data_IF_582197634029
#
_entry.id   IF_582197634029
#
_cell.length_a   1.000
_cell.length_b   1.000
_cell.length_c   1.000
_cell.angle_alpha   90.00
_cell.angle_beta   90.00
_cell.angle_gamma   90.00
#
_symmetry.space_group_name_H-M   'P 1'
#
loop_
_entity.id
_entity.type
_entity.pdbx_description
1 polymer ?
#
# COMPACT_ATOMS: atom_id res chain seq x y z
N UNK A 1 -7.29 18.13 1.65
CA UNK A 1 -7.10 17.45 2.94
C UNK A 1 -7.27 16.23 2.57
N UNK A 2 -6.09 15.08 3.36
CA UNK A 2 -6.62 13.94 3.33
C UNK A 2 -7.48 13.75 4.27
N UNK A 3 -8.55 12.95 4.07
CA UNK A 3 -9.51 12.47 4.98
C UNK A 3 -9.59 11.31 5.96
N UNK A 4 -9.36 11.33 6.97
CA UNK A 4 -8.97 9.97 7.80
C UNK A 4 -10.18 9.53 8.52
N UNK A 5 -11.37 10.02 8.03
CA UNK A 5 -12.74 9.38 8.81
C UNK A 5 -13.16 8.90 7.67
N UNK A 6 -13.47 7.65 7.21
CA UNK A 6 -14.04 7.41 6.36
C UNK A 6 -14.64 5.52 7.11
N UNK A 7 -15.85 5.40 6.31
CA UNK A 7 -16.42 4.31 6.97
C UNK A 7 -17.03 3.55 5.90
N UNK A 8 -17.39 1.80 5.70
CA UNK A 8 -17.26 1.06 5.02
C UNK A 8 -18.60 0.46 5.24
N UNK A 9 -19.66 0.40 4.59
CA UNK A 9 -20.90 -0.36 4.81
C UNK A 9 -20.84 -1.18 3.57
N UNK A 10 -20.98 -2.92 3.66
CA UNK A 10 -21.14 -3.60 2.87
C UNK A 10 -22.58 -3.90 2.52
N UNK A 11 -23.00 -3.53 1.09
CA UNK A 11 -24.68 -3.52 0.30
C UNK A 11 -25.24 -5.23 0.05
N UNK A 12 -23.97 -6.13 0.66
CA UNK A 12 -24.36 -7.20 0.12
C UNK A 12 -24.02 -8.09 -1.49
N UNK A 13 -23.46 -7.43 -2.44
CA UNK A 13 -24.00 -7.16 -3.69
C UNK A 13 -22.34 -6.98 -4.48
N UNK A 14 -21.51 -7.91 -4.13
CA UNK A 14 -20.12 -7.28 -3.84
C UNK A 14 -19.56 -5.98 -3.97
N UNK A 15 -20.35 -4.78 -3.74
CA UNK A 15 -20.00 -4.12 -3.36
C UNK A 15 -19.88 -3.33 -1.91
N UNK A 16 -19.59 -2.14 -1.70
CA UNK A 16 -19.93 -1.67 -0.39
C UNK A 16 -19.80 -0.28 -0.49
N UNK A 17 -20.78 0.51 0.15
CA UNK A 17 -20.64 1.93 0.39
C UNK A 17 -19.82 2.48 1.00
N UNK A 18 -19.18 3.29 1.00
CA UNK A 18 -18.18 4.40 1.23
C UNK A 18 -18.87 5.77 1.42
N UNK A 19 -18.80 5.78 3.07
CA UNK A 19 -19.17 6.96 3.85
C UNK A 19 -17.90 7.90 3.97
N UNK A 20 -18.16 8.89 3.91
CA UNK A 20 -17.02 9.92 4.77
C UNK A 20 -17.45 11.60 4.61
N UNK A 21 -16.86 12.29 5.46
CA UNK A 21 -17.59 13.66 5.78
C UNK A 21 -16.55 15.12 5.37
N UNK A 22 -17.44 15.19 4.04
CA UNK A 22 -16.30 16.64 3.97
C UNK A 22 -16.09 17.88 4.57
N UNK A 23 -14.67 18.27 4.88
CA UNK A 23 -14.87 19.70 5.54
C UNK A 23 -15.88 20.76 5.37
N UNK A 24 -15.75 20.96 4.01
CA UNK A 24 -16.97 22.07 3.66
C UNK A 24 -17.69 21.42 2.55
N UNK A 25 -18.81 21.81 2.35
CA UNK A 25 -19.90 21.37 1.16
C UNK A 25 -19.55 21.96 -0.40
N UNK A 26 -18.58 22.59 0.08
CA UNK A 26 -18.38 23.50 -1.40
C UNK A 26 -16.91 22.72 -2.14
N UNK A 27 -16.68 21.89 -1.31
CA UNK A 27 -15.35 20.75 -1.84
C UNK A 27 -15.59 20.49 -2.96
N UNK A 28 -15.23 19.68 -4.02
CA UNK A 28 -15.23 19.01 -4.84
C UNK A 28 -14.68 17.36 -4.29
N UNK A 29 -14.73 16.25 -4.62
CA UNK A 29 -14.22 14.83 -3.97
C UNK A 29 -13.43 14.32 -5.12
N UNK A 30 -12.75 13.64 -4.80
CA UNK A 30 -11.62 12.34 -5.77
C UNK A 30 -12.06 10.69 -4.35
N UNK A 31 -12.33 9.75 -5.47
CA UNK A 31 -12.31 8.43 -4.66
C UNK A 31 -11.18 7.98 -5.43
N UNK A 32 -10.08 6.96 -4.81
CA UNK A 32 -9.05 6.55 -5.44
C UNK A 32 -9.11 4.80 -5.06
N UNK A 33 -9.43 4.01 -5.40
CA UNK A 33 -8.86 2.61 -5.02
C UNK A 33 -7.22 2.15 -5.81
N UNK A 34 -6.92 1.89 -4.71
CA UNK A 34 -5.21 1.27 -5.02
C UNK A 34 -4.51 2.06 -5.99
N UNK A 35 -4.72 3.29 -5.64
CA UNK A 35 -4.25 4.57 -6.66
C UNK A 35 -4.53 4.67 -8.04
N UNK A 36 -5.75 4.21 -8.39
CA UNK A 36 -6.16 4.89 -9.35
C UNK A 36 -7.44 5.20 -9.20
N UNK A 37 -7.80 6.40 -10.04
CA UNK A 37 -8.89 6.92 -9.85
C UNK A 37 -10.40 6.35 -10.13
N UNK A 38 -11.26 6.48 -9.19
CA UNK A 38 -12.86 5.45 -9.08
C UNK A 38 -13.35 6.93 -9.73
N UNK A 39 -13.75 7.51 -8.77
CA UNK A 39 -14.46 8.58 -8.93
C UNK A 39 -13.52 10.00 -8.57
N UNK A 40 -14.69 11.17 -9.68
CA UNK A 40 -14.28 12.98 -9.25
C UNK A 40 -13.69 13.41 -10.43
N UNK A 41 -13.73 14.90 -10.98
CA UNK A 41 -14.54 15.23 -9.75
C UNK A 41 -15.74 14.83 -9.33
N UNK A 42 -16.20 14.81 -7.95
CA UNK A 42 -17.79 14.72 -7.49
C UNK A 42 -18.14 16.28 -6.89
N UNK A 43 -19.39 16.68 -7.49
CA UNK A 43 -19.88 17.59 -6.80
C UNK A 43 -21.28 17.43 -5.72
N UNK A 44 -21.16 17.11 -4.49
CA UNK A 44 -22.12 16.94 -3.60
C UNK A 44 -22.28 17.93 -2.54
N UNK A 45 -23.11 18.79 -2.97
CA UNK A 45 -23.58 19.99 -1.93
C UNK A 45 -23.92 19.62 -0.91
N UNK A 46 -23.51 18.59 0.09
CA UNK A 46 -23.68 17.95 1.42
C UNK A 46 -21.91 17.89 1.65
N UNK A 47 -21.72 17.99 3.34
CA UNK A 47 -20.65 17.42 3.73
C UNK A 47 -20.29 15.93 3.92
N UNK A 48 -21.67 15.40 4.43
CA UNK A 48 -21.71 13.77 4.22
C UNK A 48 -21.93 13.21 2.82
N UNK A 49 -20.57 12.10 2.73
CA UNK A 49 -20.90 11.97 1.16
C UNK A 49 -20.81 10.65 0.99
N UNK A 50 -20.86 10.24 -0.06
CA UNK A 50 -21.41 8.42 -0.14
C UNK A 50 -21.20 8.19 -1.66
N UNK A 51 -20.27 7.07 -2.04
CA UNK A 51 -20.65 6.21 -3.26
C UNK A 51 -20.32 4.89 -3.31
N UNK A 52 -20.86 4.15 -3.99
CA UNK A 52 -20.06 2.74 -4.13
C UNK A 52 -18.57 2.32 -4.32
N UNK A 53 -17.60 1.29 -4.23
CA UNK A 53 -17.15 1.03 -4.03
C UNK A 53 -16.89 -0.61 -4.15
N UNK A 54 -15.96 -0.78 -5.14
CA UNK A 54 -16.35 -2.65 -5.66
C UNK A 54 -16.06 -2.96 -4.27
N UNK A 55 -15.79 -4.17 -3.90
CA UNK A 55 -14.89 -4.84 -3.16
C UNK A 55 -15.13 -6.31 -3.22
N UNK A 56 -14.23 -6.91 -4.07
CA UNK A 56 -14.29 -8.51 -4.01
C UNK A 56 -13.83 -9.00 -2.95
N UNK A 57 -14.72 -10.34 -2.73
CA UNK A 57 -14.42 -11.04 -1.61
C UNK A 57 -13.09 -11.33 -2.03
N UNK A 58 -12.54 -11.42 -1.01
CA UNK A 58 -10.74 -11.90 -0.03
C UNK A 58 -10.08 -10.71 -0.83
N UNK A 59 -10.49 -9.73 -1.24
CA UNK A 59 -8.84 -8.58 -1.55
C UNK A 59 -9.22 -7.62 -0.38
N UNK A 60 -8.09 -7.05 -0.52
CA UNK A 60 -7.77 -6.06 0.15
C UNK A 60 -7.45 -4.66 -0.60
N UNK A 61 -8.13 -3.37 -0.18
CA UNK A 61 -7.80 -2.53 -1.12
C UNK A 61 -7.84 -1.79 -0.30
N UNK A 62 -6.99 -0.41 -0.86
CA UNK A 62 -6.89 0.84 -0.18
C UNK A 62 -7.68 2.17 -0.68
N UNK A 63 -7.96 2.78 0.04
CA UNK A 63 -9.27 3.83 -0.40
C UNK A 63 -8.64 4.97 0.46
N UNK A 64 -8.53 5.67 -0.64
CA UNK A 64 -7.99 7.31 -0.83
C UNK A 64 -8.56 8.73 -0.87
N UNK A 65 -9.42 9.10 -0.27
CA UNK A 65 -10.62 10.21 -0.38
C UNK A 65 -9.81 11.62 -0.39
N UNK A 66 -9.76 12.71 -1.50
CA UNK A 66 -9.22 13.79 -1.20
C UNK A 66 -10.98 15.04 -1.39
N UNK A 67 -10.77 15.66 -0.49
CA UNK A 67 -11.49 16.83 -0.64
C UNK A 67 -10.49 17.99 -1.13
N UNK A 68 -10.61 18.77 -2.25
CA UNK A 68 -10.31 20.18 -2.80
C UNK A 68 -11.07 21.01 -2.83
N UNK A 69 -10.71 22.58 -3.25
CA UNK A 69 -11.25 23.53 -3.73
C UNK A 69 -11.89 23.33 -4.93
N UNK A 70 -13.03 24.25 -5.06
CA UNK A 70 -13.30 24.00 -6.98
C UNK A 70 -11.82 24.28 -8.09
N UNK A 71 -11.91 23.44 -9.20
CA UNK A 71 -10.72 23.64 -10.11
C UNK A 71 -9.62 22.69 -9.52
N UNK A 72 -9.42 22.13 -8.20
CA UNK A 72 -8.54 21.21 -7.75
C UNK A 72 -8.31 20.16 -8.40
N UNK A 73 -7.00 19.46 -8.77
CA UNK A 73 -6.95 18.21 -9.42
C UNK A 73 -6.04 17.32 -8.17
N UNK A 74 -6.70 16.36 -7.70
CA UNK A 74 -6.63 15.63 -6.91
C UNK A 74 -5.40 14.66 -8.09
N UNK A 75 -4.19 14.04 -6.77
CA UNK A 75 -3.37 13.04 -7.57
C UNK A 75 -3.44 11.65 -6.40
N UNK A 76 -3.12 10.66 -6.36
CA UNK A 76 -3.30 9.36 -5.46
C UNK A 76 -2.15 10.10 -4.97
N UNK A 77 -2.49 9.51 -3.47
CA UNK A 77 -0.73 9.49 -2.64
C UNK A 77 -0.57 7.93 -2.23
N UNK A 78 -1.65 7.18 -2.79
CA UNK A 78 -1.22 5.47 -2.33
C UNK A 78 -0.91 5.13 -3.74
N UNK A 79 -0.29 4.04 -3.50
CA UNK A 79 0.33 3.16 -4.57
C UNK A 79 -0.12 1.69 -4.56
N UNK A 80 -0.42 1.13 -5.43
CA UNK A 80 -1.24 -0.26 -4.71
C UNK A 80 -0.57 -1.12 -4.01
N UNK A 81 -0.31 -1.78 -2.90
CA UNK A 81 0.14 -2.11 -1.59
C UNK A 81 1.12 -3.74 -2.50
N UNK A 82 2.14 -3.31 -2.55
CA UNK A 82 3.15 -4.47 -2.91
C UNK A 82 4.17 -5.10 -1.57
N UNK A 83 4.22 -6.96 -1.81
CA UNK A 83 5.41 -7.13 -1.30
C UNK A 83 6.63 -6.69 -1.88
N UNK A 84 6.63 -6.92 -3.04
CA UNK A 84 8.21 -6.50 -3.91
C UNK A 84 7.82 -5.37 -5.05
N UNK A 85 8.01 -4.31 -4.28
CA UNK A 85 7.92 -2.85 -5.46
C UNK A 85 8.98 -3.18 -6.56
N UNK A 86 8.69 -1.71 -7.64
CA UNK A 86 9.83 -2.08 -8.26
C UNK A 86 10.67 -0.43 -7.60
N UNK A 87 11.95 -0.71 -7.85
CA UNK A 87 12.71 0.63 -7.63
C UNK A 87 13.35 0.85 -8.67
N UNK A 88 13.24 2.72 -8.53
CA UNK A 88 13.91 3.28 -9.67
C UNK A 88 14.72 4.16 -9.41
N UNK A 89 15.60 4.30 -10.06
CA UNK A 89 17.29 5.72 -9.83
C UNK A 89 17.59 5.87 -10.86
N UNK A 90 18.67 7.01 -11.32
CA UNK A 90 19.56 7.41 -12.07
C UNK A 90 20.98 7.18 -11.65
N UNK A 91 21.57 6.89 -12.64
CA UNK A 91 23.28 6.31 -12.62
C UNK A 91 23.85 7.56 -11.74
N UNK A 92 25.26 7.82 -11.55
CA UNK A 92 25.62 8.14 -10.94
C UNK A 92 27.33 8.17 -11.67
N UNK A 93 27.61 8.88 -12.21
CA UNK A 93 29.04 9.02 -12.79
C UNK A 93 30.37 7.86 -12.08
N UNK A 94 30.61 8.60 -10.92
CA UNK A 94 31.52 8.44 -9.51
C UNK A 94 31.36 7.15 -8.75
N UNK A 95 29.84 6.35 -9.50
CA UNK A 95 29.50 5.29 -8.44
C UNK A 95 30.39 4.08 -8.92
N UNK A 96 30.80 3.79 -8.22
CA UNK A 96 31.15 2.16 -7.99
C UNK A 96 30.56 0.85 -8.04
N UNK A 97 29.44 1.14 -7.13
CA UNK A 97 28.50 0.55 -6.49
C UNK A 97 27.56 0.99 -6.34
N UNK A 98 26.13 0.29 -5.62
CA UNK A 98 24.87 0.63 -5.20
C UNK A 98 24.56 -0.12 -4.34
N UNK A 99 24.50 0.15 -3.23
CA UNK A 99 23.85 -0.60 -2.03
C UNK A 99 22.19 -0.20 -1.52
N UNK A 100 21.55 -1.01 -1.83
CA UNK A 100 19.88 -0.69 -1.09
C UNK A 100 20.05 -1.83 0.39
N UNK A 101 19.49 -0.73 0.98
CA UNK A 101 18.95 -1.06 2.37
C UNK A 101 17.15 -0.75 2.63
N UNK A 102 16.99 -1.98 3.52
CA UNK A 102 15.24 -2.23 3.99
C UNK A 102 15.43 -1.96 5.45
N UNK A 103 14.45 -0.91 6.08
CA UNK A 103 13.88 -1.49 7.26
C UNK A 103 12.34 -1.50 7.52
N UNK A 104 12.20 -2.68 8.67
CA UNK A 104 10.57 -2.99 8.62
C UNK A 104 10.26 -2.03 9.98
N UNK A 105 9.32 -1.52 9.12
CA UNK A 105 8.44 -0.33 10.53
C UNK A 105 9.55 0.54 11.18
N UNK A 106 9.73 0.79 12.43
CA UNK A 106 10.83 0.99 13.38
C UNK A 106 12.08 0.30 13.67
N UNK A 107 12.25 -0.94 13.06
CA UNK A 107 13.17 -1.49 13.41
C UNK A 107 14.74 -1.19 12.62
N UNK A 108 15.72 -2.37 12.53
CA UNK A 108 16.91 -2.45 12.14
C UNK A 108 17.08 -2.32 10.73
N UNK A 109 17.69 -1.90 10.54
CA UNK A 109 18.01 -1.43 9.02
C UNK A 109 19.30 -2.32 8.55
N UNK A 110 18.90 -3.33 7.36
CA UNK A 110 19.47 -3.98 6.84
C UNK A 110 20.05 -4.03 5.55
N UNK A 111 21.63 -4.04 4.81
CA UNK A 111 21.31 -4.29 3.56
C UNK A 111 20.90 -5.54 2.59
N UNK A 112 20.23 -5.32 1.83
CA UNK A 112 19.34 -6.27 1.21
C UNK A 112 20.11 -6.26 -0.61
N UNK A 113 20.48 -5.41 -1.28
CA UNK A 113 21.35 -4.98 -2.24
C UNK A 113 22.54 -5.12 -2.41
N UNK A 114 24.07 -5.36 -3.17
CA UNK A 114 25.31 -4.67 -3.29
C UNK A 114 25.50 -5.57 -4.33
N UNK A 115 25.82 -4.63 -5.37
CA UNK A 115 26.02 -4.66 -7.10
C UNK A 115 27.08 -3.45 -7.69
N UNK A 116 27.95 -4.14 -8.23
CA UNK A 116 28.66 -2.86 -9.11
C UNK A 116 28.03 -2.36 -9.88
N UNK A 117 28.22 -0.62 -9.88
CA UNK A 117 27.55 0.14 -11.18
C UNK A 117 27.97 -0.33 -12.43
N UNK A 118 28.88 -0.72 -12.59
CA UNK A 118 29.38 -1.33 -13.86
C UNK A 118 28.26 -2.28 -14.81
N UNK A 119 27.30 -3.22 -13.68
CA UNK A 119 26.16 -3.87 -13.63
C UNK A 119 25.67 -3.15 -14.17
N UNK A 120 24.85 -2.19 -14.45
CA UNK A 120 23.93 -1.31 -15.22
C UNK A 120 24.39 -0.51 -16.50
N UNK A 121 25.46 -0.02 -17.00
CA UNK A 121 26.37 0.29 -18.21
C UNK A 121 25.66 1.89 -18.19
N UNK A 122 25.21 2.73 -16.74
CA UNK A 122 25.45 3.99 -17.09
C UNK A 122 23.52 4.47 -17.24
N UNK A 123 22.80 3.13 -17.61
CA UNK A 123 21.45 3.64 -17.89
C UNK A 123 21.04 4.02 -16.72
N UNK A 124 19.50 4.31 -17.10
CA UNK A 124 18.58 4.69 -16.05
C UNK A 124 18.28 2.95 -15.30
N UNK A 125 18.25 2.52 -13.77
CA UNK A 125 18.06 1.69 -13.31
C UNK A 125 16.68 1.26 -12.71
N UNK A 126 16.11 0.24 -12.74
CA UNK A 126 15.17 -0.47 -12.18
C UNK A 126 14.82 -1.70 -12.06
N UNK A 127 14.75 -2.15 -10.82
CA UNK A 127 14.99 -3.45 -9.70
C UNK A 127 13.78 -3.60 -9.10
N UNK A 128 13.36 -4.84 -9.44
CA UNK A 128 12.09 -5.38 -8.15
C UNK A 128 13.03 -5.88 -7.30
N UNK A 129 12.40 -5.16 -6.12
CA UNK A 129 13.14 -5.52 -4.45
C UNK A 129 13.27 -7.00 -4.68
N UNK A 130 14.79 -7.14 -4.11
CA UNK A 130 15.51 -8.42 -4.01
C UNK A 130 15.07 -9.45 -2.83
N UNK A 131 13.88 -9.07 -2.34
CA UNK A 131 13.68 -9.10 -0.60
C UNK A 131 11.74 -9.35 -0.89
N UNK A 132 11.29 -10.28 -0.87
CA UNK A 132 10.10 -10.13 -0.19
C UNK A 132 9.54 -8.90 1.31
N UNK A 133 8.99 -7.93 1.03
CA UNK A 133 8.12 -7.48 2.46
C UNK A 133 6.84 -7.98 3.11
N UNK A 134 6.99 -8.37 4.33
CA UNK A 134 6.62 -8.98 5.19
C UNK A 134 5.22 -7.68 5.15
N UNK A 135 3.92 -8.33 4.73
CA UNK A 135 2.59 -7.60 4.74
C UNK A 135 1.58 -8.24 5.61
N UNK A 136 1.95 -9.08 6.28
CA UNK A 136 0.78 -9.21 7.27
C UNK A 136 0.37 -8.29 8.44
N UNK A 137 -1.18 -7.75 8.33
CA UNK A 137 -1.58 -6.58 9.22
C UNK A 137 -1.30 -5.70 8.74
N UNK A 138 -0.58 -5.24 7.17
CA UNK A 138 -0.37 -4.10 7.10
C UNK A 138 0.92 -3.51 7.54
N UNK A 139 1.88 -3.45 6.90
CA UNK A 139 3.11 -2.84 7.31
C UNK A 139 3.84 -1.30 6.86
N UNK A 140 4.59 -0.79 7.27
CA UNK A 140 5.48 0.08 6.49
C UNK A 140 6.71 -0.49 6.52
N UNK A 141 7.29 -0.09 5.33
CA UNK A 141 8.70 -0.58 5.03
C UNK A 141 9.42 0.74 4.47
N UNK A 142 10.89 0.97 4.85
CA UNK A 142 11.57 2.36 4.29
C UNK A 142 12.89 1.38 3.90
N UNK A 143 13.11 1.63 2.33
CA UNK A 143 13.85 1.82 1.68
C UNK A 143 14.94 2.71 1.51
N UNK A 144 16.15 2.73 0.95
CA UNK A 144 17.22 3.47 1.00
C UNK A 144 17.96 2.81 -0.34
N UNK A 145 18.48 3.31 -1.37
CA UNK A 145 20.18 3.16 -2.00
C UNK A 145 20.64 4.69 -2.06
N UNK A 146 22.35 4.23 -1.90
CA UNK A 146 23.15 4.75 -1.78
C UNK A 146 24.21 4.42 -2.96
N UNK A 147 24.82 5.36 -3.84
CA UNK A 147 25.91 4.94 -4.07
C UNK A 147 27.26 4.81 -3.72
N UNK A 148 28.17 4.22 -3.74
CA UNK A 148 29.59 3.97 -2.94
C UNK A 148 30.71 4.28 -4.14
N UNK A 149 31.48 5.36 -3.94
CA UNK A 149 32.65 5.07 -5.15
C UNK A 149 33.65 4.84 -4.86
N UNK A 150 34.89 4.92 -5.76
CA UNK A 150 35.93 3.28 -5.62
C UNK A 150 36.63 2.90 -3.91
N UNK A 151 36.94 4.85 -3.23
CA UNK A 151 37.37 4.91 -2.25
C UNK A 151 36.01 4.29 -0.97
N UNK A 152 34.70 4.33 -0.92
CA UNK A 152 34.09 3.90 0.38
C UNK A 152 33.15 4.99 0.17
N UNK A 153 33.36 6.28 -0.48
CA UNK A 153 32.38 7.11 0.28
C UNK A 153 30.32 7.04 -0.72
N UNK A 154 30.15 7.72 0.63
CA UNK A 154 28.54 6.92 0.33
C UNK A 154 28.18 8.48 -0.27
N UNK A 155 26.88 8.39 -0.94
CA UNK A 155 25.72 9.49 -1.58
C UNK A 155 24.93 10.13 -0.67
N UNK A 156 24.59 11.42 -0.91
CA UNK A 156 23.49 11.47 -0.30
C UNK A 156 22.11 10.42 -0.57
N UNK A 157 21.50 10.03 0.35
CA UNK A 157 20.40 9.06 0.44
C UNK A 157 19.20 9.56 -0.79
N UNK A 158 18.50 8.07 -1.77
CA UNK A 158 17.57 7.97 -2.51
C UNK A 158 16.49 6.81 -1.29
N UNK A 159 15.55 7.40 -1.22
CA UNK A 159 14.59 6.81 -0.46
C UNK A 159 13.27 6.73 -0.82
N UNK A 160 12.51 5.60 -0.23
CA UNK A 160 11.43 5.04 -0.42
C UNK A 160 10.74 4.80 0.78
N UNK A 161 9.12 5.11 0.50
CA UNK A 161 8.21 4.14 1.66
C UNK A 161 7.43 3.58 1.20
N UNK A 162 7.41 2.04 1.43
CA UNK A 162 6.56 0.90 0.91
C UNK A 162 5.56 0.45 1.93
N UNK A 163 4.05 0.54 1.88
CA UNK A 163 3.20 0.10 2.71
C UNK A 163 2.80 -1.47 2.09
N UNK A 164 3.65 -2.08 2.56
CA UNK A 164 3.07 -3.79 2.25
C UNK A 164 2.27 -4.26 2.91
N UNK A 165 1.33 -4.71 2.37
CA UNK A 165 0.42 -5.51 2.98
C UNK A 165 -0.40 -6.74 2.22
N UNK A 166 -0.11 -7.65 2.82
CA UNK A 166 -0.40 -8.94 2.19
C UNK A 166 -2.01 -9.29 2.58
N UNK A 167 -2.63 -9.78 1.30
CA UNK A 167 -4.12 -10.13 1.72
C UNK A 167 -4.72 -10.88 3.24
N UNK A 168 -5.49 -10.54 3.70
CA UNK A 168 -5.74 -11.38 5.12
C UNK A 168 -6.30 -12.71 4.43
N UNK A 169 -5.37 -13.77 5.49
CA UNK A 169 -5.41 -14.80 5.10
C UNK A 169 -6.87 -15.66 5.62
N UNK A 170 -7.08 -16.05 4.48
CA UNK A 170 -8.62 -17.10 4.45
C UNK A 170 -8.70 -17.40 5.88
N UNK A 171 -10.21 -16.76 6.25
CA UNK A 171 -10.75 -16.97 7.08
C UNK A 171 -10.72 -18.65 7.68
N UNK A 172 -10.33 -19.10 8.99
CA UNK A 172 -10.25 -20.21 9.53
C UNK A 172 -11.59 -21.32 9.29
N UNK A 173 -11.75 -22.40 8.63
CA UNK A 173 -13.10 -22.60 8.47
C UNK A 173 -13.56 -23.50 10.04
N UNK A 174 -14.92 -23.14 10.50
CA UNK A 174 -15.48 -23.55 11.13
C UNK A 174 -16.32 -25.25 11.15
N UNK A 175 -15.52 -25.91 11.34
CA UNK A 175 -16.55 -27.68 11.08
C UNK A 175 -16.73 -27.48 12.78
N UNK A 176 -18.80 -27.67 12.60
CA UNK A 176 -19.61 -27.74 13.25
C UNK A 176 -19.85 -29.96 13.37
N UNK A 177 -19.63 -30.49 14.51
CA UNK A 177 -20.24 -31.68 14.31
C UNK A 177 -20.91 -31.84 15.35
N UNK A 178 -21.98 -33.14 15.39
CA UNK A 178 -22.47 -33.56 17.11
C UNK A 178 -21.26 -34.40 18.03
N UNK A 179 -20.75 -34.02 19.37
CA UNK A 179 -20.14 -34.66 20.03
C UNK A 179 -20.58 -35.77 20.54
N UNK A 180 -19.57 -36.77 21.95
CA UNK A 180 -20.02 -37.75 22.12
C UNK A 180 -20.80 -38.09 22.89
N UNK A 181 -21.92 -37.06 22.89
CA UNK A 181 -22.73 -37.03 24.21
C UNK A 181 -24.12 -35.77 23.89
N UNK A 182 -25.15 -36.12 23.86
CA UNK A 182 -26.14 -35.61 23.08
C UNK A 182 -26.09 -34.37 23.79
N UNK A 183 -26.10 -32.85 22.60
CA UNK A 183 -26.57 -31.40 23.51
C UNK A 183 -24.72 -31.13 23.73
N UNK A 184 -23.67 -32.01 23.27
CA UNK A 184 -22.24 -31.80 23.00
C UNK A 184 -22.02 -31.42 21.66
N UNK A 185 -21.16 -30.84 21.32
CA UNK A 185 -20.65 -30.15 19.56
C UNK A 185 -19.26 -30.60 20.25
N UNK A 186 -18.46 -31.05 18.79
CA UNK A 186 -17.32 -31.30 18.49
C UNK A 186 -16.88 -29.73 17.54
N UNK A 187 -16.26 -28.59 17.54
CA UNK A 187 -15.46 -28.01 16.90
C UNK A 187 -14.75 -27.69 16.40
N UNK A 188 -14.02 -27.81 15.26
CA UNK A 188 -13.33 -28.10 14.68
C UNK A 188 -12.56 -26.71 13.54
N UNK A 189 -11.77 -25.86 14.45
CA UNK A 189 -11.21 -24.95 13.62
C UNK A 189 -9.77 -25.30 12.56
N UNK A 190 -10.33 -25.22 11.10
CA UNK A 190 -9.31 -25.76 9.66
C UNK A 190 -8.42 -24.19 9.87
N UNK A 191 -7.03 -24.41 9.57
CA UNK A 191 -6.80 -22.45 9.45
C UNK A 191 -6.59 -22.48 7.78
#
# INVERSE_FOLDING_TARGET
MINEQITLTADGARQSLLHWQAAGASLESWVFVNGVKLYGPLFLDTVERSVPVPLPVGECLAIEVHDLPPQGIATPIFETPTTRPILQWNPLAEAARYRLYHREGGGSERRVFDRAASDFRGLSIAIELPIELNGLGGVWHFLRVEAVDEYGNESTRLAWRCFAMEPPGLPNRIDIADGTSPGLFEITVNP
#
